data_IF_571393299596
#
_entry.id   IF_571393299596
#
_cell.length_a   1.000
_cell.length_b   1.000
_cell.length_c   1.000
_cell.angle_alpha   90.00
_cell.angle_beta   90.00
_cell.angle_gamma   90.00
#
_symmetry.space_group_name_H-M   'P 1'
#
loop_
_entity.id
_entity.type
_entity.pdbx_description
1 polymer ?
#
# COMPACT_ATOMS: atom_id res chain seq x y z
N UNK A 1 3.34 -18.02 -9.18
CA UNK A 1 3.75 -17.24 -8.08
C UNK A 1 4.98 -16.66 -8.43
N UNK A 2 4.77 -15.40 -7.97
CA UNK A 2 6.17 -14.65 -7.87
C UNK A 2 7.06 -15.08 -6.38
N UNK A 3 8.11 -15.29 -6.98
CA UNK A 3 9.37 -15.90 -5.95
C UNK A 3 10.08 -14.41 -5.53
N UNK A 4 10.18 -14.43 -4.25
CA UNK A 4 10.51 -13.00 -3.41
C UNK A 4 12.20 -12.65 -4.24
N UNK A 5 12.79 -13.30 -4.93
CA UNK A 5 13.82 -13.20 -5.53
C UNK A 5 13.81 -12.32 -6.94
N UNK A 6 11.93 -12.52 -7.22
CA UNK A 6 12.04 -11.58 -8.48
C UNK A 6 11.27 -10.39 -7.82
N UNK A 7 11.60 -9.72 -6.23
CA UNK A 7 10.63 -8.77 -6.15
C UNK A 7 12.07 -7.65 -6.26
N UNK A 8 11.78 -6.09 -6.70
CA UNK A 8 12.97 -5.44 -6.28
C UNK A 8 11.76 -4.15 -5.95
N UNK A 9 12.47 -3.19 -5.10
CA UNK A 9 12.07 -1.95 -4.30
C UNK A 9 12.11 -1.11 -4.96
N UNK A 10 11.20 -0.41 -5.24
CA UNK A 10 11.42 1.15 -6.18
C UNK A 10 10.56 2.00 -5.53
N UNK A 11 11.48 3.25 -5.30
CA UNK A 11 10.43 4.71 -4.58
C UNK A 11 9.97 5.30 -5.65
N UNK A 12 8.88 5.82 -5.58
CA UNK A 12 8.16 6.27 -6.44
C UNK A 12 7.16 7.51 -5.34
N UNK A 13 6.47 8.38 -5.90
CA UNK A 13 5.73 9.14 -5.67
C UNK A 13 4.16 9.33 -6.14
N UNK A 14 3.16 8.73 -5.45
CA UNK A 14 1.94 8.73 -5.67
C UNK A 14 0.90 9.44 -5.25
N UNK A 15 -0.22 9.25 -6.10
CA UNK A 15 -1.48 10.38 -5.77
C UNK A 15 -2.39 9.63 -5.38
N UNK A 16 -3.23 9.61 -4.28
CA UNK A 16 -4.22 9.01 -4.12
C UNK A 16 -5.34 10.12 -3.38
N UNK A 17 -6.95 9.62 -3.21
CA UNK A 17 -7.31 10.36 -3.24
C UNK A 17 -7.12 11.19 -1.43
N UNK A 18 -7.66 11.97 -1.33
CA UNK A 18 -7.93 12.37 0.13
C UNK A 18 -8.52 11.33 0.98
N UNK A 19 -10.01 10.66 0.41
CA UNK A 19 -11.23 10.16 0.92
C UNK A 19 -10.30 8.72 1.09
N UNK A 20 -9.16 8.58 0.16
CA UNK A 20 -8.42 7.15 0.29
C UNK A 20 -7.67 7.54 1.50
N UNK A 21 -7.13 8.04 1.65
CA UNK A 21 -5.70 8.41 2.67
C UNK A 21 -6.62 8.28 4.11
N UNK A 22 -7.62 9.01 4.33
CA UNK A 22 -8.38 8.94 5.23
C UNK A 22 -8.83 8.07 6.04
N UNK A 23 -9.40 7.14 4.83
CA UNK A 23 -9.84 5.92 5.34
C UNK A 23 -8.97 4.70 6.02
N UNK A 24 -7.62 4.95 5.14
CA UNK A 24 -6.57 4.30 5.73
C UNK A 24 -6.17 4.40 7.00
N UNK A 25 -6.01 5.68 7.32
CA UNK A 25 -5.80 6.56 8.33
C UNK A 25 -6.62 5.50 9.60
N UNK A 26 -7.75 5.90 9.26
CA UNK A 26 -8.72 6.06 10.40
C UNK A 26 -8.68 4.11 10.30
N UNK A 27 -8.84 3.57 9.15
CA UNK A 27 -8.33 1.67 9.83
C UNK A 27 -7.64 1.23 10.42
N UNK A 28 -6.07 1.76 10.13
CA UNK A 28 -5.07 1.46 10.74
C UNK A 28 -5.49 1.85 12.14
N UNK A 29 -6.28 3.12 12.84
CA UNK A 29 -6.14 3.09 14.20
C UNK A 29 -6.98 1.99 14.76
N UNK A 30 -8.27 1.72 14.19
CA UNK A 30 -8.88 0.73 14.37
C UNK A 30 -8.30 -0.50 14.80
N UNK A 31 -7.82 -1.00 13.58
CA UNK A 31 -6.83 -2.30 13.83
C UNK A 31 -5.59 -2.07 15.03
N UNK A 32 -4.57 -1.14 15.15
CA UNK A 32 -3.77 -1.18 16.29
C UNK A 32 -4.09 -1.12 17.38
N UNK A 33 -5.19 -0.06 17.51
CA UNK A 33 -6.36 -0.19 18.81
C UNK A 33 -5.60 0.96 19.51
N UNK A 34 -6.27 1.22 20.62
CA UNK A 34 -5.66 2.17 21.85
C UNK A 34 -4.12 1.28 22.44
N UNK A 35 -3.15 1.88 22.49
CA UNK A 35 -2.03 1.16 23.38
C UNK A 35 -2.71 1.31 24.82
N UNK A 36 -1.97 0.82 25.70
CA UNK A 36 -2.17 1.23 26.90
C UNK A 36 -1.67 2.83 27.32
N UNK A 37 -1.10 3.23 26.74
CA UNK A 37 -0.58 4.83 27.28
C UNK A 37 -2.19 5.59 26.46
N UNK A 38 -2.77 5.15 25.81
CA UNK A 38 -3.55 6.09 25.40
C UNK A 38 -3.54 6.72 24.37
N UNK A 39 -2.06 6.37 23.73
CA UNK A 39 -2.08 6.70 22.15
C UNK A 39 -1.44 5.44 21.45
N UNK A 40 -1.53 5.89 20.29
CA UNK A 40 -1.04 5.03 19.16
C UNK A 40 0.45 5.42 17.89
N UNK A 41 0.46 4.78 16.74
CA UNK A 41 1.55 5.27 15.85
C UNK A 41 1.19 4.58 14.98
N UNK A 42 0.63 5.17 13.56
CA UNK A 42 0.38 5.01 12.90
C UNK A 42 1.28 5.74 11.93
N UNK A 43 1.78 4.29 10.81
CA UNK A 43 2.93 4.51 9.82
C UNK A 43 2.16 4.59 8.33
N UNK A 44 1.66 5.90 8.14
CA UNK A 44 0.63 5.86 7.09
C UNK A 44 1.39 5.29 5.47
N UNK A 45 2.70 5.67 5.74
CA UNK A 45 3.38 5.97 4.29
C UNK A 45 3.70 3.99 4.04
N UNK A 46 4.36 3.59 5.01
CA UNK A 46 4.39 1.85 5.44
C UNK A 46 3.46 1.35 5.05
N UNK A 47 2.51 1.89 5.66
CA UNK A 47 1.07 0.73 5.47
C UNK A 47 0.89 1.09 4.12
N UNK A 48 0.93 2.16 3.32
CA UNK A 48 0.49 2.19 2.06
C UNK A 48 1.23 1.24 0.88
N UNK A 49 2.49 1.69 1.25
CA UNK A 49 3.57 0.74 0.27
C UNK A 49 3.09 -0.92 0.64
N UNK A 50 2.84 -0.99 1.87
CA UNK A 50 2.73 -2.74 2.09
C UNK A 50 1.33 -3.31 1.05
N UNK A 51 0.03 -1.88 1.36
CA UNK A 51 -1.07 -2.11 0.60
C UNK A 51 -0.85 -2.26 -1.05
N UNK A 52 -0.07 -1.39 -1.46
CA UNK A 52 -0.02 -1.17 -3.09
C UNK A 52 0.38 -2.21 -3.20
N UNK A 53 1.84 -2.61 -2.77
CA UNK A 53 3.06 -3.88 -3.21
C UNK A 53 1.71 -4.45 -3.29
N UNK A 54 0.92 -5.34 -2.39
CA UNK A 54 0.18 -6.52 -1.95
C UNK A 54 -1.11 -6.29 -3.36
N UNK A 55 -1.17 -5.07 -3.56
CA UNK A 55 -2.38 -4.96 -4.52
C UNK A 55 -2.33 -4.99 -5.72
N UNK A 56 -0.74 -4.62 -6.49
CA UNK A 56 -0.11 -4.54 -7.69
C UNK A 56 -0.05 -6.28 -8.10
N UNK A 57 0.73 -6.68 -7.12
CA UNK A 57 0.95 -8.31 -7.10
C UNK A 57 -0.61 -8.97 -7.26
N UNK A 58 -1.98 -8.74 -6.94
CA UNK A 58 -3.03 -9.81 -6.71
C UNK A 58 -3.47 -9.29 -7.68
N UNK A 59 -3.40 -8.18 -8.30
CA UNK A 59 -4.02 -7.76 -9.55
C UNK A 59 -3.26 -7.94 -11.31
N UNK A 60 -2.20 -8.24 -11.29
CA UNK A 60 -1.31 -8.63 -12.11
C UNK A 60 -1.04 -7.53 -12.99
N UNK A 61 0.11 -6.63 -12.06
CA UNK A 61 0.25 -5.26 -12.68
C UNK A 61 1.34 -6.01 -13.72
N UNK A 62 2.26 -7.28 -14.10
CA UNK A 62 3.35 -7.58 -15.14
C UNK A 62 2.20 -7.32 -16.07
N UNK A 63 0.86 -7.86 -15.68
CA UNK A 63 0.31 -7.85 -17.22
C UNK A 63 -0.36 -6.53 -17.81
N UNK A 64 -0.58 -5.83 -16.99
CA UNK A 64 -1.06 -4.48 -17.14
C UNK A 64 0.17 -3.49 -17.91
N UNK A 65 1.33 -3.32 -17.07
CA UNK A 65 2.54 -2.56 -17.99
C UNK A 65 2.99 -3.40 -19.01
N UNK A 66 2.72 -5.02 -19.97
CA UNK A 66 3.10 -4.85 -20.98
C UNK A 66 2.15 -4.31 -21.97
N UNK A 67 0.75 -3.89 -21.75
CA UNK A 67 0.01 -3.60 -22.80
C UNK A 67 0.13 -2.01 -22.81
N UNK A 68 0.97 -1.92 -24.36
CA UNK A 68 1.48 -0.82 -24.69
C UNK A 68 0.12 0.88 -24.62
N UNK A 69 -1.25 -0.38 -24.46
CA UNK A 69 -2.02 0.84 -24.31
C UNK A 69 -2.33 2.10 -23.19
N UNK A 70 -1.86 1.58 -22.37
CA UNK A 70 -1.60 1.50 -20.55
C UNK A 70 -0.51 2.78 -20.32
N UNK A 71 -0.20 2.91 -21.75
CA UNK A 71 1.33 4.36 -21.16
C UNK A 71 0.59 5.58 -22.18
#
# INVERSE_FOLDING_TARGET
MTDEKDLIEIHVNLKITTASLQTIVENCKKIAGRNEKGYYRVDTAGKVSEMLSRFLLENNFEGYVRDIKNY
#
